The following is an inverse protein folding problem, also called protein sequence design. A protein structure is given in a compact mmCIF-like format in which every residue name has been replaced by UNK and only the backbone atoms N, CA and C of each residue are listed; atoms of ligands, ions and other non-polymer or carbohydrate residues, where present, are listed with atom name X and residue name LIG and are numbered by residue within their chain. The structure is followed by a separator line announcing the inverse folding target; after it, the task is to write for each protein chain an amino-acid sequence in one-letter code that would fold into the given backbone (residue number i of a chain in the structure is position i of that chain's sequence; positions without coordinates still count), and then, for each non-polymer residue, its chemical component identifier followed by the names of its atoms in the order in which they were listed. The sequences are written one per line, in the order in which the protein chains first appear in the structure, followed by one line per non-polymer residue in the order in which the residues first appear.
data_IF_720592079578
#
_entry.id   IF_720592079578
#
_cell.length_a   1.000
_cell.length_b   1.000
_cell.length_c   1.000
_cell.angle_alpha   90.00
_cell.angle_beta   90.00
_cell.angle_gamma   90.00
#
_symmetry.space_group_name_H-M   'P 1'
#
loop_
_entity.id
_entity.type
_entity.pdbx_description
1 polymer ?
#
# COMPACT_ATOMS: atom_id res chain seq x y z
N UNK A 1 4.58 4.99 87.20
CA UNK A 1 5.62 4.93 86.32
C UNK A 1 5.96 3.89 85.69
N UNK A 2 6.15 3.95 84.40
CA UNK A 2 6.63 2.55 83.90
C UNK A 2 8.59 2.60 84.31
N UNK A 3 8.76 1.09 84.79
CA UNK A 3 10.33 1.48 84.60
C UNK A 3 11.09 0.63 83.27
N UNK A 4 12.05 1.73 82.77
CA UNK A 4 13.11 1.32 81.95
C UNK A 4 12.86 0.31 81.15
N UNK A 5 13.46 -0.94 81.95
CA UNK A 5 13.45 -2.46 81.52
C UNK A 5 12.12 -2.80 81.05
N UNK A 6 11.31 -2.23 81.57
CA UNK A 6 9.56 -3.03 80.84
C UNK A 6 9.90 -1.98 79.30
N UNK A 7 10.14 -0.71 79.33
CA UNK A 7 9.97 -0.02 78.17
C UNK A 7 10.93 -0.38 77.13
N UNK A 8 12.01 -1.06 77.29
CA UNK A 8 12.93 -1.74 76.68
C UNK A 8 12.71 -2.86 75.93
N UNK A 9 11.85 -3.88 76.57
CA UNK A 9 11.02 -5.30 75.94
C UNK A 9 10.38 -5.02 75.16
N UNK A 10 9.42 -4.25 75.96
CA UNK A 10 8.07 -3.62 74.61
C UNK A 10 8.61 -2.92 73.43
N UNK A 11 9.94 -2.03 73.58
CA UNK A 11 10.50 -1.88 72.01
C UNK A 11 11.26 -2.96 71.46
N UNK A 12 12.16 -3.77 71.95
CA UNK A 12 12.82 -4.91 71.36
C UNK A 12 11.45 -6.04 70.74
N UNK A 13 10.02 -6.27 71.31
CA UNK A 13 8.92 -6.81 70.78
C UNK A 13 8.87 -6.46 69.18
N UNK A 14 8.11 -4.91 69.77
CA UNK A 14 7.85 -3.94 68.15
C UNK A 14 9.14 -3.93 66.84
N UNK A 15 10.49 -3.95 67.52
CA UNK A 15 11.74 -4.34 66.68
C UNK A 15 11.54 -5.60 66.10
N UNK A 16 11.64 -6.58 66.99
CA UNK A 16 11.23 -8.33 66.44
C UNK A 16 9.49 -8.56 65.15
N UNK A 17 9.02 -7.79 65.56
CA UNK A 17 7.76 -7.26 65.02
C UNK A 17 7.71 -6.98 63.41
N UNK A 18 8.50 -5.85 63.46
CA UNK A 18 8.59 -4.92 62.25
C UNK A 18 9.75 -6.07 61.43
N UNK A 19 11.09 -6.32 62.18
CA UNK A 19 11.89 -6.88 61.36
C UNK A 19 11.30 -8.85 60.95
N UNK A 20 10.64 -9.15 61.50
CA UNK A 20 9.96 -10.31 61.06
C UNK A 20 8.81 -10.14 59.74
N UNK A 21 8.30 -9.31 59.64
CA UNK A 21 7.38 -8.11 58.20
C UNK A 21 8.01 -8.21 57.37
N UNK A 22 9.13 -7.39 57.35
CA UNK A 22 10.47 -6.69 56.65
C UNK A 22 10.57 -8.29 55.62
N UNK A 23 11.07 -9.13 56.93
CA UNK A 23 11.81 -10.26 56.24
C UNK A 23 11.19 -10.82 55.42
N UNK A 24 9.70 -10.94 55.92
CA UNK A 24 8.98 -12.16 55.21
C UNK A 24 8.11 -11.19 53.90
N UNK A 25 7.82 -9.82 53.36
CA UNK A 25 8.03 -8.87 52.51
C UNK A 25 8.62 -9.18 51.38
N UNK A 26 10.30 -9.42 51.76
CA UNK A 26 11.45 -9.57 50.98
C UNK A 26 11.58 -10.82 50.24
N UNK A 27 11.50 -12.14 51.60
CA UNK A 27 11.03 -13.23 50.67
C UNK A 27 9.84 -13.64 49.68
N UNK A 28 8.75 -13.01 49.98
CA UNK A 28 7.57 -13.10 49.13
C UNK A 28 8.30 -12.57 47.50
N UNK A 29 8.60 -11.17 47.78
CA UNK A 29 9.29 -10.48 46.54
C UNK A 29 9.88 -11.27 46.18
N UNK A 30 11.08 -11.37 46.54
CA UNK A 30 11.92 -12.19 45.96
C UNK A 30 11.69 -13.69 45.45
N UNK A 31 10.73 -14.40 45.89
CA UNK A 31 9.98 -15.48 45.25
C UNK A 31 9.02 -14.70 43.71
N UNK A 32 8.68 -13.71 44.15
CA UNK A 32 7.84 -13.31 42.85
C UNK A 32 8.45 -12.78 41.52
N UNK A 33 9.52 -12.14 42.29
CA UNK A 33 10.37 -11.89 41.03
C UNK A 33 11.28 -13.57 40.10
N UNK A 34 11.52 -14.22 40.94
CA UNK A 34 12.32 -15.79 40.63
C UNK A 34 11.10 -16.35 39.58
N UNK A 35 9.61 -16.36 39.76
CA UNK A 35 8.75 -16.45 38.81
C UNK A 35 8.50 -16.24 37.88
N UNK A 36 8.75 -14.80 37.52
CA UNK A 36 8.81 -13.83 36.94
C UNK A 36 9.86 -13.60 35.89
N UNK A 37 10.95 -14.07 36.21
CA UNK A 37 12.05 -14.02 35.79
C UNK A 37 11.91 -15.98 34.92
N UNK A 38 12.00 -16.48 35.43
CA UNK A 38 10.86 -17.77 34.74
C UNK A 38 10.02 -18.01 33.91
N UNK A 39 9.32 -16.77 34.07
CA UNK A 39 8.32 -16.74 32.76
C UNK A 39 8.78 -16.28 31.61
N UNK A 40 9.88 -15.02 31.95
CA UNK A 40 10.48 -14.03 30.89
C UNK A 40 11.37 -15.08 29.97
N UNK A 41 12.36 -16.25 30.71
CA UNK A 41 12.94 -17.07 30.28
C UNK A 41 12.29 -17.82 29.20
N UNK A 42 10.45 -18.53 29.92
CA UNK A 42 9.99 -19.17 28.84
C UNK A 42 9.40 -18.02 27.77
N UNK A 43 8.85 -17.18 27.65
CA UNK A 43 8.50 -16.54 26.94
C UNK A 43 9.16 -16.04 25.41
N UNK A 44 10.86 -15.71 25.94
CA UNK A 44 11.55 -15.38 25.18
C UNK A 44 12.59 -16.70 24.39
N UNK A 45 12.35 -17.59 25.13
CA UNK A 45 12.25 -18.79 24.24
C UNK A 45 11.29 -19.16 23.31
N UNK A 46 10.21 -18.79 23.39
CA UNK A 46 8.73 -19.34 22.77
C UNK A 46 9.20 -18.48 21.23
N UNK A 47 9.69 -16.73 21.59
CA UNK A 47 9.80 -16.26 21.20
C UNK A 47 10.66 -16.56 19.45
N UNK A 48 12.10 -16.93 20.41
CA UNK A 48 12.85 -17.28 19.47
C UNK A 48 12.75 -18.67 19.11
N UNK A 49 11.69 -19.60 19.01
CA UNK A 49 11.49 -20.86 18.18
C UNK A 49 10.42 -20.32 17.09
N UNK A 50 9.52 -19.17 17.69
CA UNK A 50 8.26 -18.09 16.47
C UNK A 50 9.45 -17.92 15.13
N UNK A 51 10.68 -17.13 15.64
CA UNK A 51 11.51 -16.52 15.15
C UNK A 51 12.50 -17.07 13.94
N UNK A 52 12.83 -18.29 14.45
CA UNK A 52 13.72 -19.39 13.81
C UNK A 52 12.23 -19.80 12.50
N UNK A 53 11.40 -20.13 12.97
CA UNK A 53 10.95 -20.77 11.76
C UNK A 53 10.10 -19.58 11.12
N UNK A 54 9.88 -18.65 11.60
CA UNK A 54 9.19 -17.67 10.29
C UNK A 54 10.35 -17.43 9.24
N UNK A 55 11.87 -17.12 9.99
CA UNK A 55 12.66 -17.57 9.11
C UNK A 55 13.26 -18.21 7.99
N UNK A 56 13.12 -19.28 8.37
CA UNK A 56 12.84 -20.82 7.66
C UNK A 56 12.05 -20.59 6.60
N UNK A 57 10.69 -20.21 6.83
CA UNK A 57 9.57 -20.04 5.96
C UNK A 57 9.86 -19.09 4.58
N UNK A 58 10.43 -17.90 5.23
CA UNK A 58 10.84 -16.69 4.10
C UNK A 58 11.81 -17.27 3.70
N UNK A 59 12.70 -18.17 4.03
CA UNK A 59 13.91 -18.84 2.92
C UNK A 59 13.72 -19.80 2.00
N UNK A 60 12.27 -20.94 2.48
CA UNK A 60 11.59 -21.60 1.98
C UNK A 60 11.15 -20.72 0.67
N UNK A 61 10.62 -19.60 0.94
CA UNK A 61 9.89 -18.64 -0.31
C UNK A 61 10.68 -18.65 -1.02
N UNK A 62 11.69 -17.90 0.02
CA UNK A 62 12.95 -17.35 -1.86
C UNK A 62 13.44 -18.34 -2.41
N UNK A 63 13.78 -19.22 -2.00
CA UNK A 63 14.29 -20.34 -2.33
C UNK A 63 12.96 -20.78 -3.65
N UNK A 64 11.89 -21.03 -3.25
CA UNK A 64 11.42 -21.80 -4.80
C UNK A 64 10.93 -20.17 -5.39
N UNK A 65 10.99 -19.44 -5.59
CA UNK A 65 10.61 -18.26 -5.91
C UNK A 65 12.33 -18.16 -6.89
N UNK A 66 13.42 -18.54 -6.62
CA UNK A 66 15.12 -18.47 -7.22
C UNK A 66 14.82 -19.89 -8.19
N UNK A 67 13.48 -20.80 -7.47
CA UNK A 67 13.82 -21.58 -8.47
C UNK A 67 12.77 -21.98 -10.01
N UNK A 68 11.51 -20.74 -9.83
CA UNK A 68 11.22 -20.42 -10.44
C UNK A 68 11.23 -18.78 -11.29
N UNK A 69 12.24 -18.50 -11.94
CA UNK A 69 12.68 -17.78 -12.45
C UNK A 69 12.07 -16.77 -13.32
N UNK A 70 11.25 -15.56 -13.57
CA UNK A 70 10.40 -14.67 -14.40
C UNK A 70 9.09 -15.15 -14.30
N UNK A 71 8.61 -15.76 -13.14
CA UNK A 71 7.44 -15.96 -12.49
C UNK A 71 6.44 -14.70 -12.46
N UNK A 72 7.49 -13.70 -12.05
CA UNK A 72 6.61 -12.27 -11.92
C UNK A 72 6.83 -11.66 -12.97
N UNK A 73 7.28 -11.71 -13.91
CA UNK A 73 7.48 -11.04 -15.35
C UNK A 73 5.90 -11.72 -15.84
N UNK A 74 5.50 -12.87 -16.21
CA UNK A 74 4.40 -14.08 -16.32
C UNK A 74 3.40 -13.11 -16.14
N UNK A 75 3.19 -13.44 -14.82
CA UNK A 75 1.93 -12.50 -13.92
C UNK A 75 1.49 -11.19 -14.68
N UNK A 76 2.57 -10.47 -14.32
CA UNK A 76 2.76 -9.08 -15.06
C UNK A 76 2.17 -8.86 -16.33
N UNK A 77 2.69 -10.10 -17.37
CA UNK A 77 2.03 -10.18 -18.70
C UNK A 77 0.73 -10.54 -18.79
N UNK A 78 0.36 -11.66 -17.75
CA UNK A 78 -0.79 -11.66 -17.76
C UNK A 78 -2.30 -10.87 -17.41
N UNK A 79 -1.92 -10.42 -16.23
CA UNK A 79 -2.72 -8.92 -16.35
C UNK A 79 -2.42 -8.05 -17.28
N UNK A 80 -1.16 -7.73 -17.91
CA UNK A 80 -1.48 -7.01 -19.00
C UNK A 80 -2.41 -7.58 -20.36
N UNK A 81 -2.36 -8.34 -20.24
CA UNK A 81 -3.19 -9.17 -21.50
C UNK A 81 -4.54 -9.66 -20.87
N UNK A 82 -5.06 -9.16 -20.09
CA UNK A 82 -6.25 -9.74 -19.40
C UNK A 82 -6.83 -7.86 -19.28
N UNK A 83 -6.22 -7.14 -19.07
CA UNK A 83 -6.66 -5.86 -19.14
C UNK A 83 -6.67 -5.51 -21.00
N UNK A 84 -5.64 -5.74 -22.14
CA UNK A 84 -5.95 -5.70 -23.30
C UNK A 84 -7.20 -6.32 -23.23
N UNK A 85 -7.27 -7.89 -23.09
CA UNK A 85 -8.58 -8.17 -23.44
C UNK A 85 -9.99 -7.87 -23.33
N UNK A 86 -10.01 -7.20 -21.81
CA UNK A 86 -11.31 -5.96 -21.34
C UNK A 86 -11.39 -4.94 -22.12
N UNK A 87 -9.99 -4.21 -22.57
CA UNK A 87 -10.64 -3.15 -23.45
C UNK A 87 -10.89 -3.48 -25.22
N UNK A 88 -10.53 -4.62 -25.41
CA UNK A 88 -10.54 -5.20 -26.96
C UNK A 88 -12.37 -5.33 -26.72
N UNK A 89 -13.14 -6.10 -25.35
CA UNK A 89 -14.51 -6.21 -25.21
C UNK A 89 -15.53 -5.19 -25.44
N UNK A 90 -14.42 -3.99 -24.52
CA UNK A 90 -15.00 -2.96 -24.10
C UNK A 90 -15.57 -1.84 -25.80
N UNK A 91 -14.25 -1.79 -26.61
CA UNK A 91 -14.57 -1.44 -27.54
C UNK A 91 -15.22 -2.33 -28.38
N UNK A 92 -15.48 -3.13 -28.84
CA UNK A 92 -16.40 -4.30 -29.49
C UNK A 92 -17.62 -3.86 -29.39
N UNK A 93 -18.33 -4.12 -27.79
CA UNK A 93 -19.08 -3.37 -27.80
C UNK A 93 -19.70 -1.83 -27.82
N UNK A 94 -18.98 -1.50 -28.08
CA UNK A 94 -19.41 0.31 -28.55
C UNK A 94 -19.11 0.52 -30.10
N UNK A 95 -18.11 -0.39 -30.67
CA UNK A 95 -18.49 -0.52 -32.78
C UNK A 95 -19.69 -1.01 -32.69
N UNK A 96 -20.12 -2.40 -32.03
CA UNK A 96 -21.47 -2.86 -32.55
C UNK A 96 -22.70 -1.97 -32.06
N UNK A 97 -22.79 -1.05 -30.64
CA UNK A 97 -23.59 0.00 -30.33
C UNK A 97 -23.99 0.71 -31.33
N UNK A 98 -22.43 0.66 -32.32
CA UNK A 98 -22.80 2.14 -33.08
C UNK A 98 -23.44 1.13 -34.86
N UNK A 99 -22.77 0.38 -35.21
CA UNK A 99 -23.53 -0.40 -36.17
C UNK A 99 -25.27 -0.72 -35.82
N UNK A 100 -25.49 -1.10 -35.06
CA UNK A 100 -27.16 -1.30 -34.27
C UNK A 100 -28.23 -0.24 -34.63
N UNK A 101 -27.61 1.16 -33.74
CA UNK A 101 -27.95 2.12 -34.32
C UNK A 101 -27.89 3.04 -35.49
N UNK A 102 -27.12 3.14 -36.39
CA UNK A 102 -27.17 3.32 -37.82
C UNK A 102 -27.87 2.24 -38.71
N UNK A 103 -28.12 0.96 -38.12
CA UNK A 103 -28.74 0.03 -38.91
C UNK A 103 -30.47 0.34 -38.69
N UNK A 104 -30.96 0.72 -37.16
CA UNK A 104 -32.15 1.18 -37.09
C UNK A 104 -32.42 2.42 -37.49
N UNK A 105 -31.85 3.73 -38.00
CA UNK A 105 -31.67 4.47 -38.89
C UNK A 105 -32.31 4.07 -40.17
N UNK A 106 -31.09 3.56 -40.55
CA UNK A 106 -31.73 3.04 -42.30
C UNK A 106 -33.08 2.57 -42.40
N UNK A 107 -33.59 1.54 -41.09
CA UNK A 107 -34.83 0.99 -40.85
C UNK A 107 -36.02 1.82 -41.06
N UNK A 108 -35.48 2.72 -40.31
CA UNK A 108 -36.72 4.03 -40.39
C UNK A 108 -37.25 4.82 -41.28
N UNK A 109 -35.66 5.19 -41.98
CA UNK A 109 -36.22 5.41 -43.31
C UNK A 109 -36.53 4.92 -44.65
N UNK A 110 -36.42 3.49 -44.39
CA UNK A 110 -37.21 2.74 -45.43
C UNK A 110 -38.47 2.34 -45.18
N UNK A 111 -39.28 2.93 -44.21
CA UNK A 111 -40.77 2.80 -44.00
C UNK A 111 -41.23 3.70 -44.40
N UNK A 112 -40.51 4.65 -44.89
CA UNK A 112 -41.39 6.20 -45.45
C UNK A 112 -41.65 6.32 -46.98
N UNK A 113 -41.54 5.32 -47.60
CA UNK A 113 -41.68 5.28 -49.10
C UNK A 113 -41.25 4.34 -50.30
N UNK A 114 -42.02 3.12 -50.48
CA UNK A 114 -42.43 2.76 -51.98
C UNK A 114 -42.75 3.75 -53.01
N UNK A 115 -41.11 4.07 -53.63
CA UNK A 115 -41.26 4.39 -55.22
C UNK A 115 -39.81 3.61 -55.53
N UNK A 116 -40.33 2.69 -56.55
CA UNK A 116 -38.26 2.42 -57.16
C UNK A 116 -37.48 3.06 -57.55
N UNK A 117 -36.76 3.32 -57.69
CA UNK A 117 -35.64 3.56 -59.20
C UNK A 117 -33.83 2.67 -59.14
N UNK A 118 -34.15 1.50 -59.67
CA UNK A 118 -32.68 0.98 -60.16
C UNK A 118 -31.58 2.50 -60.74
N UNK A 119 -30.81 2.10 -59.73
CA UNK A 119 -29.14 2.67 -59.85
C UNK A 119 -28.04 1.97 -59.39
N UNK A 120 -26.81 1.26 -60.47
CA UNK A 120 -25.99 0.93 -60.11
C UNK A 120 -24.92 1.62 -58.98
N UNK A 121 -24.80 0.25 -58.07
CA UNK A 121 -23.78 -0.16 -57.29
C UNK A 121 -22.54 1.16 -57.61
N UNK A 122 -22.39 1.81 -55.98
CA UNK A 122 -20.62 2.62 -56.29
C UNK A 122 -19.72 1.41 -56.23
N UNK A 123 -18.82 0.87 -56.54
CA UNK A 123 -17.73 -0.35 -56.32
C UNK A 123 -16.97 0.12 -54.81
N UNK A 124 -17.00 -1.00 -54.23
CA UNK A 124 -16.27 -1.21 -53.13
C UNK A 124 -14.74 -0.27 -53.15
N UNK A 125 -14.46 0.85 -53.02
CA UNK A 125 -13.20 1.51 -52.09
C UNK A 125 -12.90 0.58 -50.74
N UNK A 126 -11.38 -0.28 -51.04
CA UNK A 126 -11.50 -1.05 -50.00
C UNK A 126 -10.77 0.23 -48.71
N UNK A 127 -11.20 0.08 -47.71
CA UNK A 127 -11.12 1.00 -46.68
C UNK A 127 -9.76 0.45 -46.20
N UNK A 128 -8.78 0.84 -46.51
CA UNK A 128 -7.55 0.36 -46.22
C UNK A 128 -7.22 0.63 -44.48
N UNK A 129 -6.70 0.11 -43.48
CA UNK A 129 -6.60 0.10 -42.01
C UNK A 129 -5.40 1.12 -42.00
N UNK A 130 -6.16 2.29 -41.28
CA UNK A 130 -4.74 3.21 -41.11
C UNK A 130 -4.11 2.52 -40.20
N UNK A 131 -3.15 2.51 -40.04
CA UNK A 131 -2.33 1.87 -38.90
C UNK A 131 -2.09 3.38 -38.53
N UNK A 132 -2.19 3.29 -37.40
CA UNK A 132 -2.06 4.25 -35.85
C UNK A 132 -0.87 3.66 -35.86
N UNK A 133 0.40 4.23 -35.47
CA UNK A 133 1.41 4.28 -34.97
C UNK A 133 1.32 4.44 -33.63
N UNK A 134 1.06 3.93 -32.95
CA UNK A 134 0.87 4.57 -31.03
C UNK A 134 2.74 4.13 -31.00
N UNK A 135 2.98 5.29 -30.39
CA UNK A 135 4.23 5.06 -29.69
C UNK A 135 4.64 4.62 -28.70
N UNK A 136 4.63 3.02 -29.08
CA UNK A 136 5.40 2.18 -27.88
C UNK A 136 6.69 2.62 -27.21
N UNK A 137 6.59 3.57 -26.08
CA UNK A 137 8.05 3.96 -25.50
C UNK A 137 8.56 2.95 -24.94
N UNK A 138 9.02 1.76 -25.19
CA UNK A 138 10.26 0.89 -24.54
C UNK A 138 11.17 1.50 -23.70
N UNK A 139 10.46 2.22 -22.28
CA UNK A 139 12.25 2.53 -22.08
C UNK A 139 12.75 1.49 -21.07
N UNK A 140 14.18 1.34 -22.47
CA UNK A 140 15.24 0.34 -21.69
C UNK A 140 15.54 1.24 -20.97
N UNK A 141 15.66 0.31 -19.35
CA UNK A 141 16.65 0.64 -18.56
C UNK A 141 18.36 0.41 -18.67
N UNK A 142 19.40 1.29 -18.73
CA UNK A 142 20.85 1.60 -18.51
C UNK A 142 20.64 2.00 -17.44
N UNK A 143 20.90 1.05 -16.25
CA UNK A 143 21.67 1.34 -15.07
C UNK A 143 22.57 2.58 -15.44
N UNK A 144 22.97 3.53 -13.89
CA UNK A 144 23.83 4.69 -14.01
C UNK A 144 23.81 5.81 -14.34
N UNK A 145 22.64 6.30 -13.73
CA UNK A 145 22.78 7.88 -12.82
C UNK A 145 21.82 8.13 -12.11
N UNK A 146 20.89 7.91 -10.76
CA UNK A 146 20.07 7.54 -10.38
C UNK A 146 19.15 8.52 -9.98
N UNK A 147 19.83 9.85 -10.00
CA UNK A 147 19.26 11.22 -9.36
C UNK A 147 19.01 11.85 -10.45
N UNK A 148 19.48 11.90 -12.01
CA UNK A 148 18.70 13.03 -12.81
C UNK A 148 17.44 12.15 -13.28
N UNK A 149 17.17 11.10 -13.22
CA UNK A 149 15.77 10.32 -13.93
C UNK A 149 14.63 10.35 -12.68
N UNK A 150 15.36 10.64 -11.62
CA UNK A 150 14.63 9.99 -10.01
C UNK A 150 13.95 12.48 -10.10
N UNK A 151 15.21 13.25 -10.30
CA UNK A 151 14.44 14.66 -10.51
C UNK A 151 13.34 15.17 -11.53
N UNK A 152 13.81 14.44 -12.64
CA UNK A 152 12.74 14.25 -13.51
C UNK A 152 11.37 13.37 -13.69
N UNK A 153 11.13 12.50 -12.91
CA UNK A 153 10.13 11.84 -12.57
C UNK A 153 9.88 12.68 -11.21
N UNK A 154 10.37 13.23 -10.40
CA UNK A 154 9.92 14.56 -9.18
C UNK A 154 9.49 15.58 -9.50
N UNK A 155 10.02 15.97 -10.98
CA UNK A 155 9.45 17.38 -11.64
C UNK A 155 8.01 17.44 -12.83
N UNK A 156 8.00 15.82 -12.68
CA UNK A 156 6.41 15.69 -13.64
C UNK A 156 5.17 14.91 -12.46
N UNK A 157 5.71 14.39 -11.71
CA UNK A 157 4.65 14.31 -10.58
C UNK A 157 3.94 15.47 -10.10
N UNK A 158 2.64 15.98 -9.71
CA UNK A 158 2.00 16.99 -9.26
C UNK A 158 1.52 16.71 -7.48
N UNK A 159 1.86 15.70 -7.61
CA UNK A 159 1.89 14.87 -5.94
C UNK A 159 2.95 13.63 -5.72
N UNK A 160 4.11 14.03 -4.72
CA UNK A 160 4.63 12.82 -4.06
C UNK A 160 4.44 12.25 -3.13
N UNK A 161 3.31 11.07 -3.36
CA UNK A 161 3.13 9.90 -2.20
C UNK A 161 4.75 9.06 -1.78
N UNK A 162 5.17 9.49 -0.69
CA UNK A 162 6.28 8.22 -0.12
C UNK A 162 5.81 6.94 0.12
N UNK A 163 5.97 6.09 -1.13
CA UNK A 163 5.62 4.68 0.01
C UNK A 163 6.73 4.01 0.79
N UNK A 164 6.69 4.39 1.50
CA UNK A 164 7.66 4.04 3.01
C UNK A 164 6.54 4.13 4.23
N UNK A 165 5.97 2.79 4.94
CA UNK A 165 5.56 2.87 6.16
C UNK A 165 6.78 3.19 7.21
N UNK A 166 7.77 3.55 6.89
CA UNK A 166 8.70 3.66 7.98
C UNK A 166 9.47 4.81 7.95
N UNK A 167 9.49 5.94 8.25
CA UNK A 167 10.27 7.29 7.72
C UNK A 167 10.85 6.99 9.37
N UNK A 168 12.62 6.79 9.21
CA UNK A 168 12.89 7.37 10.18
C UNK A 168 13.10 9.02 10.49
N UNK A 169 13.67 9.72 11.92
CA UNK A 169 13.21 10.92 12.10
C UNK A 169 14.23 11.70 10.69
N UNK A 170 15.20 10.97 10.42
CA UNK A 170 16.09 11.90 9.37
C UNK A 170 15.85 11.76 8.00
N UNK A 171 14.68 11.44 7.48
CA UNK A 171 14.14 11.52 6.12
C UNK A 171 13.67 12.55 6.19
N UNK A 172 12.38 12.98 7.10
CA UNK A 172 11.22 14.19 7.00
C UNK A 172 12.33 15.49 6.30
N UNK A 173 13.50 15.64 7.18
CA UNK A 173 13.81 17.28 7.06
C UNK A 173 14.41 17.48 5.65
N UNK A 174 14.69 16.41 4.97
CA UNK A 174 15.71 16.29 4.11
C UNK A 174 14.08 16.81 3.12
N UNK A 175 13.34 16.09 3.29
CA UNK A 175 12.02 16.07 1.99
C UNK A 175 11.68 17.45 1.81
N UNK A 176 11.46 17.72 3.55
CA UNK A 176 11.18 19.44 3.75
C UNK A 176 11.75 20.18 3.41
N UNK A 177 12.92 20.13 3.34
CA UNK A 177 14.31 20.97 3.02
C UNK A 177 14.42 21.39 1.23
N UNK A 178 14.14 19.89 0.19
CA UNK A 178 14.02 19.88 -0.72
C UNK A 178 12.84 20.98 -1.41
N UNK A 179 11.32 20.49 -1.09
CA UNK A 179 10.20 21.37 -1.25
C UNK A 179 10.54 22.83 -0.52
N UNK A 180 11.03 23.43 0.14
CA UNK A 180 10.67 24.80 0.77
C UNK A 180 12.23 25.29 -0.27
N UNK A 181 13.03 24.86 -0.98
CA UNK A 181 14.34 25.38 -2.01
C UNK A 181 13.59 24.88 -3.59
N UNK A 182 12.75 24.08 -3.47
CA UNK A 182 12.21 24.35 -5.62
C UNK A 182 10.88 24.81 -5.76
N UNK A 183 10.39 24.88 -4.05
CA UNK A 183 9.14 25.71 -4.29
C UNK A 183 8.09 25.23 -4.72
N UNK A 184 7.95 23.21 -4.65
CA UNK A 184 7.08 23.03 -4.96
C UNK A 184 6.23 22.59 -3.84
N UNK A 185 4.80 22.16 -4.04
CA UNK A 185 3.80 22.15 -3.16
C UNK A 185 3.68 21.06 -2.40
N UNK A 186 3.77 20.58 -0.86
CA UNK A 186 4.48 19.83 0.12
C UNK A 186 3.27 19.52 1.10
N UNK A 187 2.52 18.45 0.96
CA UNK A 187 1.11 18.08 2.48
C UNK A 187 1.82 17.30 3.08
N UNK A 188 2.20 17.53 4.60
CA UNK A 188 2.35 16.44 5.36
C UNK A 188 1.08 16.07 6.16
N UNK A 189 1.06 14.55 5.87
CA UNK A 189 0.48 13.56 6.11
C UNK A 189 0.64 12.98 7.59
N UNK A 190 -0.28 13.10 8.83
CA UNK A 190 0.38 12.92 10.06
C UNK A 190 -0.06 11.25 10.33
N UNK A 191 -0.74 10.94 9.31
CA UNK A 191 -1.60 9.32 9.55
C UNK A 191 -1.36 8.61 8.15
N UNK A 192 -0.62 7.68 7.62
CA UNK A 192 -0.58 7.04 6.57
C UNK A 192 -1.71 6.74 5.89
N UNK A 193 -2.30 7.08 5.26
CA UNK A 193 -3.27 7.01 4.19
C UNK A 193 -3.30 5.24 4.33
N UNK A 194 -2.42 4.19 4.66
CA UNK A 194 -2.98 2.75 4.92
C UNK A 194 -4.12 2.18 6.01
N UNK A 195 -4.37 3.56 6.53
CA UNK A 195 -4.91 3.42 7.55
C UNK A 195 -6.64 3.78 7.42
N UNK A 196 -6.54 4.10 6.64
CA UNK A 196 -8.00 4.95 6.28
C UNK A 196 -8.67 3.98 5.00
N UNK A 197 -9.27 2.57 5.40
CA UNK A 197 -10.58 2.16 4.41
C UNK A 197 -11.16 2.60 3.47
N UNK A 198 -11.03 2.27 2.01
CA UNK A 198 -11.57 3.07 1.26
C UNK A 198 -13.02 3.77 0.90
N UNK A 199 -13.40 4.08 2.06
CA UNK A 199 -14.45 5.06 2.22
C UNK A 199 -13.95 6.67 2.23
N UNK A 200 -12.81 6.98 1.99
CA UNK A 200 -12.73 8.25 2.41
C UNK A 200 -12.44 8.81 0.61
N UNK A 201 -11.97 8.24 -0.41
CA UNK A 201 -11.74 8.97 -1.57
C UNK A 201 -13.55 9.41 -2.69
N UNK A 202 -14.60 8.96 -1.77
CA UNK A 202 -15.83 9.52 -2.45
C UNK A 202 -15.99 10.86 -1.95
N UNK A 203 -15.50 11.58 -1.06
CA UNK A 203 -15.42 12.98 -1.10
C UNK A 203 -14.52 13.97 -1.27
N UNK A 204 -13.61 13.85 -2.36
CA UNK A 204 -12.80 14.53 -2.88
C UNK A 204 -13.20 14.53 -4.44
N UNK A 205 -14.33 15.63 -4.10
CA UNK A 205 -15.18 15.85 -5.51
C UNK A 205 -14.24 17.40 -6.46
N UNK A 206 -13.75 17.24 -7.40
CA UNK A 206 -12.84 18.85 -7.61
C UNK A 206 -13.79 19.07 -7.99
N UNK A 207 -13.34 20.45 -7.01
CA UNK A 207 -13.97 21.91 -7.09
C UNK A 207 -13.55 22.48 -8.55
N UNK A 208 -14.43 22.30 -9.46
CA UNK A 208 -14.60 23.15 -10.81
C UNK A 208 -14.75 24.74 -10.77
N UNK A 209 -13.64 25.31 -10.23
CA UNK A 209 -13.50 27.23 -10.52
C UNK A 209 -14.68 27.35 -11.75
N UNK A 210 -15.65 27.77 -11.33
CA UNK A 210 -16.87 28.44 -12.11
C UNK A 210 -16.31 29.85 -11.90
N UNK A 211 -15.25 30.96 -12.18
CA UNK A 211 -15.00 31.95 -12.51
C UNK A 211 -15.21 32.16 -13.89
N UNK A 212 -16.75 33.11 -14.29
CA UNK A 212 -16.85 34.42 -14.72
C UNK A 212 -16.63 35.72 -14.15
#
# INVERSE_FOLDING_TARGET
MSSFPQEFLVLCRQLGEAQRRCSAALTAQAAEIQALQTELVQLRGALVVRDTRLAMAHDELAQIRAAVPGLSRRQAMARHIAALAERMAALSRECLRWRLAAQSDTRAVGDTGQVGATTTAPMDVPAQPRKVRVPVVVEAHPDVHADAAFDASLAAADLVICQTGCISHDAYWRVQDQCRRTGKPCILVDQPLAACGPSLYASLAPVSDKNG
#
